data_IF_846589267941
#
_entry.id   IF_846589267941
#
_cell.length_a   1.000
_cell.length_b   1.000
_cell.length_c   1.000
_cell.angle_alpha   90.00
_cell.angle_beta   90.00
_cell.angle_gamma   90.00
#
_symmetry.space_group_name_H-M   'P 1'
#
loop_
_entity.id
_entity.type
_entity.pdbx_description
1 polymer ?
#
# COMPACT_ATOMS: atom_id res chain seq x y z
N UNK A 1 22.02 -0.71 -1.54
CA UNK A 1 20.27 -0.76 -0.56
C UNK A 1 19.69 -1.77 -0.73
N UNK A 2 18.92 -2.35 -0.13
CA UNK A 2 18.64 -3.65 -0.45
C UNK A 2 16.90 -3.18 -1.01
N UNK A 3 16.38 -4.01 -2.27
CA UNK A 3 15.86 -3.79 -3.11
C UNK A 3 14.90 -5.06 -2.65
N UNK A 4 13.42 -4.98 -2.98
CA UNK A 4 12.58 -6.33 -3.47
C UNK A 4 11.69 -5.63 -4.66
N UNK A 5 12.09 -6.33 -5.93
CA UNK A 5 11.62 -5.95 -7.17
C UNK A 5 10.40 -6.76 -7.84
N UNK A 6 9.65 -6.19 -8.70
CA UNK A 6 8.15 -7.31 -9.11
C UNK A 6 7.54 -8.36 -7.75
N UNK A 7 7.19 -7.40 -6.87
CA UNK A 7 6.29 -7.99 -6.03
C UNK A 7 4.73 -7.89 -6.51
N UNK A 8 4.26 -9.20 -6.94
CA UNK A 8 3.18 -9.35 -7.67
C UNK A 8 1.46 -9.57 -6.55
N UNK A 9 0.29 -9.65 -7.08
CA UNK A 9 -0.82 -10.09 -5.88
C UNK A 9 -0.70 -11.33 -5.53
N UNK A 10 -0.10 -12.27 -5.73
CA UNK A 10 0.33 -13.63 -5.37
C UNK A 10 1.75 -13.46 -4.04
N UNK A 11 2.33 -12.28 -3.65
CA UNK A 11 2.96 -12.01 -2.83
C UNK A 11 2.56 -13.25 -1.46
N UNK A 12 3.07 -14.04 -0.93
CA UNK A 12 2.99 -14.85 0.49
C UNK A 12 2.63 -14.13 1.27
N UNK A 13 2.97 -12.76 1.61
CA UNK A 13 3.76 -11.70 2.32
C UNK A 13 5.43 -12.58 3.04
N UNK A 14 5.40 -11.92 4.06
CA UNK A 14 6.73 -12.65 4.69
C UNK A 14 7.56 -11.16 6.07
N UNK A 15 8.64 -11.88 6.40
CA UNK A 15 9.18 -10.53 7.15
C UNK A 15 10.89 -10.22 6.64
N UNK A 16 10.54 -8.94 6.14
CA UNK A 16 11.49 -8.47 5.54
C UNK A 16 12.50 -7.35 6.24
N UNK A 17 12.88 -7.17 7.03
CA UNK A 17 13.45 -6.10 8.22
C UNK A 17 14.71 -5.25 6.96
N UNK A 18 15.41 -5.77 6.14
CA UNK A 18 16.50 -4.91 5.79
C UNK A 18 15.83 -4.07 4.01
N UNK A 19 14.88 -5.10 3.62
CA UNK A 19 14.56 -4.49 2.56
C UNK A 19 14.19 -2.54 3.11
N UNK A 20 14.47 -1.84 1.78
CA UNK A 20 14.19 0.00 2.04
C UNK A 20 13.77 0.17 1.18
N UNK A 21 13.51 -0.57 -0.57
CA UNK A 21 12.73 0.00 -1.44
C UNK A 21 12.05 -0.96 -2.20
N UNK A 22 10.84 -0.98 -2.67
CA UNK A 22 9.67 -2.34 -2.75
C UNK A 22 9.23 -1.56 -4.21
N UNK A 23 9.49 -2.38 -5.17
CA UNK A 23 8.59 -1.91 -6.63
C UNK A 23 7.26 -3.13 -6.76
N UNK A 24 5.95 -2.72 -6.96
CA UNK A 24 5.04 -3.50 -7.52
C UNK A 24 4.93 -3.66 -9.00
N UNK A 25 4.71 -4.59 -9.37
CA UNK A 25 3.76 -4.91 -10.45
C UNK A 25 3.29 -6.02 -10.49
N UNK A 26 1.85 -5.95 -11.32
CA UNK A 26 1.33 -6.75 -11.73
C UNK A 26 0.03 -6.78 -12.90
N UNK A 27 -0.12 -7.76 -13.98
CA UNK A 27 -1.05 -7.31 -14.68
C UNK A 27 -1.99 -6.93 -14.26
N UNK A 28 -2.67 -7.23 -13.00
CA UNK A 28 -4.18 -7.30 -12.63
C UNK A 28 -3.74 -5.78 -11.31
N UNK A 29 -5.26 -5.36 -11.34
CA UNK A 29 -5.11 -4.42 -10.17
C UNK A 29 -4.70 -4.90 -9.00
N UNK A 30 -3.94 -4.38 -8.33
CA UNK A 30 -3.67 -4.51 -6.77
C UNK A 30 -5.16 -4.17 -5.66
N UNK A 31 -5.40 -5.08 -4.93
CA UNK A 31 -6.37 -5.31 -3.98
C UNK A 31 -5.97 -4.45 -2.85
N UNK A 32 -6.64 -4.02 -1.80
CA UNK A 32 -6.56 -3.40 -0.70
C UNK A 32 -5.78 -4.17 0.16
N UNK A 33 -6.17 -5.55 0.58
CA UNK A 33 -5.52 -6.51 1.60
C UNK A 33 -4.23 -6.46 1.19
N UNK A 34 -3.56 -6.66 -0.31
CA UNK A 34 -2.03 -6.68 -0.81
C UNK A 34 -1.44 -6.24 0.21
N UNK A 35 -1.73 -4.68 0.04
CA UNK A 35 -1.24 -3.13 0.09
C UNK A 35 -0.89 -3.59 2.08
N UNK A 36 -1.93 -3.85 2.54
CA UNK A 36 -2.09 -4.41 4.10
C UNK A 36 -0.42 -5.31 4.15
N UNK A 37 -0.75 -6.75 3.55
CA UNK A 37 0.41 -7.63 3.74
C UNK A 37 1.97 -6.78 3.14
N UNK A 38 2.00 -5.91 2.30
CA UNK A 38 3.17 -4.97 1.95
C UNK A 38 3.39 -4.47 3.29
N UNK A 39 2.76 -3.56 3.70
CA UNK A 39 3.18 -2.89 5.34
C UNK A 39 3.51 -3.89 6.52
N UNK A 40 3.07 -4.81 6.30
CA UNK A 40 3.49 -6.03 7.38
C UNK A 40 4.78 -6.73 7.27
N UNK A 41 5.03 -6.72 5.21
CA UNK A 41 5.94 -7.82 5.23
C UNK A 41 7.41 -6.72 5.39
N UNK A 42 7.03 -5.32 5.15
CA UNK A 42 8.46 -4.66 4.94
C UNK A 42 8.38 -3.45 6.04
N UNK A 43 8.85 -3.81 7.40
CA UNK A 43 8.43 -3.03 8.28
C UNK A 43 9.22 -1.44 8.59
N UNK A 44 10.25 -1.75 7.50
CA UNK A 44 11.34 -0.29 7.76
C UNK A 44 11.47 -0.11 6.12
N UNK A 45 10.49 -0.26 4.75
CA UNK A 45 10.34 0.31 3.48
C UNK A 45 10.35 2.16 4.06
N UNK A 46 11.09 2.56 2.70
CA UNK A 46 11.65 3.95 3.13
C UNK A 46 11.24 4.60 1.68
N UNK A 47 10.92 3.97 0.47
CA UNK A 47 10.49 3.89 -0.66
C UNK A 47 9.35 2.61 -1.44
N UNK A 48 8.06 3.25 -1.88
CA UNK A 48 7.51 2.39 -2.15
C UNK A 48 7.15 2.49 -3.60
N UNK A 49 7.23 1.95 -5.08
CA UNK A 49 6.75 1.85 -6.51
C UNK A 49 6.23 1.16 -6.98
N UNK A 50 4.80 1.27 -7.41
CA UNK A 50 3.79 0.62 -8.17
C UNK A 50 4.05 1.36 -9.39
N UNK A 51 3.78 -0.05 -10.13
CA UNK A 51 3.35 0.56 -11.55
C UNK A 51 2.15 -0.20 -11.84
N UNK A 52 1.06 0.08 -12.25
CA UNK A 52 -0.35 -0.02 -12.71
C UNK A 52 -0.51 0.03 -14.08
N UNK A 53 -0.62 -1.21 -14.99
CA UNK A 53 -1.08 -0.90 -16.41
C UNK A 53 -2.65 -0.18 -16.06
N UNK A 54 -3.12 -1.25 -15.43
CA UNK A 54 -4.58 -1.13 -15.65
C UNK A 54 -5.20 -0.51 -14.03
N UNK A 55 -6.24 -0.27 -14.57
CA UNK A 55 -7.30 0.72 -13.53
C UNK A 55 -7.83 -0.36 -12.61
N UNK A 56 -7.91 -0.04 -11.29
CA UNK A 56 -8.61 -0.36 -10.38
C UNK A 56 -10.71 -0.62 -11.02
N UNK A 57 -10.69 -1.74 -11.03
CA UNK A 57 -12.50 -1.37 -11.20
C UNK A 57 -13.48 -0.98 -10.61
N UNK A 58 -12.84 -1.31 -8.80
CA UNK A 58 -13.75 -0.66 -7.82
C UNK A 58 -13.22 0.30 -6.96
N UNK A 59 -13.23 1.45 -7.70
CA UNK A 59 -12.75 2.94 -7.33
C UNK A 59 -14.44 2.99 -6.03
N UNK A 60 -14.31 2.62 -5.19
CA UNK A 60 -15.00 3.01 -3.89
C UNK A 60 -14.51 4.12 -3.79
N UNK A 61 -15.27 5.45 -4.22
CA UNK A 61 -15.40 6.64 -3.90
C UNK A 61 -15.68 6.97 -2.55
N UNK A 62 -14.51 6.40 -1.31
CA UNK A 62 -14.49 6.68 -0.23
C UNK A 62 -14.89 7.79 0.20
N UNK A 63 -15.98 8.08 1.34
CA UNK A 63 -16.20 9.14 1.92
C UNK A 63 -15.35 9.21 3.12
N UNK A 64 -13.99 9.65 2.68
CA UNK A 64 -12.99 10.17 3.72
C UNK A 64 -12.60 11.41 3.80
N UNK A 65 -13.59 12.27 2.77
CA UNK A 65 -14.14 13.76 3.72
C UNK A 65 -15.30 14.07 4.84
N UNK A 66 -15.87 12.87 5.00
CA UNK A 66 -16.70 13.19 6.36
C UNK A 66 -15.62 12.49 7.62
N UNK A 67 -14.68 11.93 7.62
CA UNK A 67 -13.89 11.66 8.87
C UNK A 67 -13.05 13.00 9.38
N UNK A 68 -12.89 13.66 9.02
CA UNK A 68 -12.31 14.59 9.28
C UNK A 68 -12.76 16.74 9.77
N UNK A 69 -13.99 16.33 9.21
CA UNK A 69 -15.00 17.35 9.97
C UNK A 69 -15.95 16.87 10.90
N UNK A 70 -15.56 15.74 12.10
CA UNK A 70 -16.03 14.95 13.01
C UNK A 70 -15.24 15.50 14.12
N UNK A 71 -14.47 15.83 14.46
CA UNK A 71 -13.27 16.23 15.62
C UNK A 71 -13.34 17.65 16.09
N UNK A 72 -14.65 18.05 17.00
CA UNK A 72 -14.87 19.17 17.53
C UNK A 72 -13.09 19.64 17.64
N UNK A 73 -13.16 20.62 17.70
CA UNK A 73 -11.72 21.59 18.51
C UNK A 73 -12.34 22.06 19.71
N UNK A 74 -11.94 21.20 21.08
CA UNK A 74 -11.70 21.75 22.03
C UNK A 74 -10.75 22.93 22.33
N UNK A 75 -11.30 23.89 22.31
CA UNK A 75 -10.70 24.97 22.38
C UNK A 75 -10.78 25.36 24.12
N UNK A 76 -9.43 25.44 24.97
CA UNK A 76 -8.74 25.59 25.90
C UNK A 76 -9.31 26.97 26.11
#
# INVERSE_FOLDING_TARGET
>A
MQHYEDVTNNFPGGLYPYVRLVSLYDERPFEHDFFIRICQSFPFMKKLSINNVHAQKQKESYKLMNFLESKPLLRS
#
